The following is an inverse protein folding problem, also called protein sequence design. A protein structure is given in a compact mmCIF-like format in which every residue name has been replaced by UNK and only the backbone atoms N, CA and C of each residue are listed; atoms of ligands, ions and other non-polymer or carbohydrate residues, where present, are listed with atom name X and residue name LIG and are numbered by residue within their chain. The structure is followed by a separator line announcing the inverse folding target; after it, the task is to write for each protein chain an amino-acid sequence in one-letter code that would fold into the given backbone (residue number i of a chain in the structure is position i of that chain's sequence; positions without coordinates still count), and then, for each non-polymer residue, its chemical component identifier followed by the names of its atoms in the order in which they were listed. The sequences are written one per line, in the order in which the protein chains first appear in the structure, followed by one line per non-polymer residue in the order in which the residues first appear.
data_IF_593206061538
#
_entry.id   IF_593206061538
#
_cell.length_a   1.000
_cell.length_b   1.000
_cell.length_c   1.000
_cell.angle_alpha   90.00
_cell.angle_beta   90.00
_cell.angle_gamma   90.00
#
_symmetry.space_group_name_H-M   'P 1'
#
loop_
_entity.id
_entity.type
_entity.pdbx_description
1 polymer ?
#
# COMPACT_ATOMS: atom_id res chain seq x y z
N UNK A 1 -6.52 -19.13 13.78
CA UNK A 1 -6.77 -17.79 13.50
C UNK A 1 -7.01 -17.08 11.91
N UNK A 2 -7.66 -16.61 11.00
CA UNK A 2 -7.99 -15.89 9.98
C UNK A 2 -6.75 -14.61 10.07
N UNK A 3 -5.20 -14.62 9.64
CA UNK A 3 -4.85 -13.59 9.68
C UNK A 3 -3.78 -12.63 8.46
N UNK A 4 -3.81 -11.53 8.20
CA UNK A 4 -3.17 -10.52 7.11
C UNK A 4 -1.64 -11.60 7.48
N UNK A 5 -1.08 -12.14 6.11
CA UNK A 5 0.48 -12.31 6.25
C UNK A 5 1.27 -11.24 5.92
N UNK A 6 1.97 -10.74 6.16
CA UNK A 6 2.70 -9.87 6.21
C UNK A 6 4.14 -9.20 6.07
N UNK A 7 4.36 -10.82 6.43
CA UNK A 7 6.10 -11.09 5.49
C UNK A 7 5.57 -11.35 4.19
N UNK A 8 4.60 -12.23 3.61
CA UNK A 8 4.39 -12.05 2.11
C UNK A 8 4.68 -11.01 1.25
N UNK A 9 3.43 -10.16 1.77
CA UNK A 9 3.20 -8.64 1.46
C UNK A 9 4.40 -7.76 1.34
N UNK A 10 5.16 -7.88 2.35
CA UNK A 10 6.59 -6.64 2.26
C UNK A 10 7.59 -7.48 1.32
N UNK A 11 7.69 -8.95 1.51
CA UNK A 11 8.66 -9.71 0.81
C UNK A 11 8.07 -8.69 -1.16
N UNK A 12 6.64 -9.05 -1.11
CA UNK A 12 6.63 -8.95 -2.70
C UNK A 12 6.46 -7.38 -3.01
N UNK A 13 6.09 -6.56 -2.09
CA UNK A 13 6.28 -5.01 -2.15
C UNK A 13 7.11 -4.79 -2.16
N UNK A 14 8.80 -5.48 -1.55
CA UNK A 14 9.81 -5.15 -2.08
C UNK A 14 10.44 -5.69 -3.29
N UNK A 15 10.42 -5.59 -3.77
CA UNK A 15 10.39 -6.18 -5.49
C UNK A 15 10.07 -5.42 -6.58
N UNK A 16 8.46 -5.17 -6.21
CA UNK A 16 8.06 -4.59 -7.48
C UNK A 16 7.71 -3.03 -6.74
N UNK A 17 8.14 -1.98 -6.86
CA UNK A 17 8.03 -0.36 -6.81
C UNK A 17 6.44 0.06 -7.30
N UNK A 18 5.92 -0.28 -8.53
CA UNK A 18 4.51 -0.12 -9.00
C UNK A 18 3.76 -0.38 -7.98
N UNK A 19 3.59 -1.87 -7.74
CA UNK A 19 2.88 -2.43 -6.71
C UNK A 19 2.47 -1.46 -5.10
N UNK A 20 3.92 -1.16 -5.04
CA UNK A 20 4.31 -0.61 -3.24
C UNK A 20 3.36 0.47 -3.48
N UNK A 21 3.80 1.36 -4.52
CA UNK A 21 3.43 2.97 -4.77
C UNK A 21 1.98 2.72 -4.74
N UNK A 22 1.25 1.76 -5.53
CA UNK A 22 -0.56 1.82 -5.24
C UNK A 22 -1.03 1.14 -4.11
N UNK A 23 -0.48 0.50 -3.22
CA UNK A 23 -0.24 0.25 -1.54
C UNK A 23 -0.43 0.91 -0.86
N UNK A 24 0.85 1.60 -0.58
CA UNK A 24 1.21 2.64 -0.10
C UNK A 24 0.85 4.05 0.12
N UNK A 25 0.79 4.12 -1.10
CA UNK A 25 -0.70 5.53 -1.61
C UNK A 25 -2.05 5.42 -0.99
N UNK A 26 -2.77 3.89 -1.59
CA UNK A 26 -3.63 3.94 -1.24
C UNK A 26 -3.99 3.43 0.77
N UNK A 27 -3.43 2.79 1.49
CA UNK A 27 -3.21 3.18 3.16
C UNK A 27 -3.44 4.48 2.93
N UNK A 28 -2.45 4.92 2.74
CA UNK A 28 -2.29 6.61 3.46
C UNK A 28 -3.36 7.64 3.42
N UNK A 29 -4.23 7.43 1.79
CA UNK A 29 -5.29 7.76 1.76
C UNK A 29 -6.33 7.56 2.90
N UNK A 30 -6.76 5.99 2.65
CA UNK A 30 -7.60 5.53 4.00
C UNK A 30 -7.26 6.02 4.82
N UNK A 31 -6.19 6.30 5.62
CA UNK A 31 -5.99 7.26 6.89
C UNK A 31 -6.37 8.15 7.02
N UNK A 32 -6.03 8.90 6.14
CA UNK A 32 -6.06 10.49 5.86
C UNK A 32 -8.36 10.56 5.38
N UNK A 33 -8.47 9.69 5.24
CA UNK A 33 -10.61 9.62 4.93
C UNK A 33 -10.76 8.96 6.09
N UNK A 34 -10.14 8.83 7.34
CA UNK A 34 -11.17 7.84 8.40
C UNK A 34 -11.78 8.64 9.40
N UNK A 35 -11.27 10.12 9.27
CA UNK A 35 -12.48 11.13 9.97
C UNK A 35 -13.26 11.50 9.27
N UNK A 36 -13.73 11.15 8.20
CA UNK A 36 -14.76 12.16 7.18
C UNK A 36 -15.61 10.71 7.14
N UNK A 37 -15.63 9.38 7.69
CA UNK A 37 -16.95 8.88 7.95
C UNK A 37 -17.53 8.73 9.19
N UNK A 38 -18.64 8.90 8.92
CA UNK A 38 -19.76 9.57 10.26
C UNK A 38 -20.00 8.13 10.64
N UNK A 39 -19.72 6.78 10.00
CA UNK A 39 -20.38 5.53 10.70
C UNK A 39 -19.32 4.90 11.78
N UNK A 40 -18.15 5.22 10.99
CA UNK A 40 -16.73 5.16 12.31
C UNK A 40 -16.81 5.61 13.46
N UNK A 41 -16.76 4.80 14.43
CA UNK A 41 -16.62 5.51 15.92
C UNK A 41 -14.85 5.85 16.10
N UNK A 42 -14.83 6.54 16.55
CA UNK A 42 -13.38 7.28 16.98
C UNK A 42 -12.02 6.37 17.21
N UNK A 43 -12.77 5.23 17.90
CA UNK A 43 -11.84 4.10 18.58
C UNK A 43 -11.56 3.24 17.57
N UNK A 44 -12.64 2.74 16.55
CA UNK A 44 -12.26 2.15 15.57
C UNK A 44 -11.26 2.78 14.59
N UNK A 45 -11.91 3.87 14.10
CA UNK A 45 -10.90 4.71 13.54
C UNK A 45 -9.29 4.69 13.70
N UNK A 46 -9.12 4.81 15.00
CA UNK A 46 -7.66 5.13 15.91
C UNK A 46 -7.21 3.29 15.82
N UNK A 47 -8.16 2.51 15.71
CA UNK A 47 -7.55 1.04 15.90
C UNK A 47 -6.93 0.64 14.12
N UNK A 48 -7.91 1.39 13.24
CA UNK A 48 -7.38 1.12 11.52
C UNK A 48 -6.17 1.98 11.82
N UNK A 49 -6.36 3.21 11.70
CA UNK A 49 -4.80 4.27 11.92
C UNK A 49 -3.57 3.31 12.56
N UNK A 50 -4.03 2.65 13.48
CA UNK A 50 -2.56 2.16 14.64
C UNK A 50 -2.07 0.57 13.69
N UNK A 51 -3.21 0.36 12.52
CA UNK A 51 -2.35 -1.07 12.12
C UNK A 51 -2.47 -0.75 10.53
N UNK A 52 -2.36 0.58 9.95
CA UNK A 52 -2.55 0.61 9.00
C UNK A 52 -0.75 1.44 8.95
N UNK A 53 -0.43 2.18 10.09
CA UNK A 53 0.81 2.55 10.77
C UNK A 53 1.51 1.09 10.94
N UNK A 54 1.45 -0.02 11.58
CA UNK A 54 2.25 -0.82 11.54
C UNK A 54 2.35 -1.58 10.43
N UNK A 55 1.37 -1.73 8.85
CA UNK A 55 2.09 -2.55 7.94
C UNK A 55 2.76 -1.55 7.11
N UNK A 56 2.79 0.07 7.23
CA UNK A 56 3.63 0.56 6.28
C UNK A 56 4.80 0.74 6.86
N UNK A 57 4.92 0.61 8.52
CA UNK A 57 6.53 0.44 9.12
C UNK A 57 6.88 -1.05 8.30
N UNK A 58 6.51 -1.98 8.49
CA UNK A 58 6.76 -3.27 8.27
C UNK A 58 7.14 -3.37 6.75
N UNK A 59 6.45 -2.57 5.60
CA UNK A 59 6.82 -2.60 4.30
C UNK A 59 7.84 -1.85 4.22
N UNK A 60 8.61 -0.58 4.84
CA UNK A 60 9.35 0.37 5.01
C UNK A 60 10.47 -0.59 5.42
N UNK A 61 10.51 -1.20 6.35
CA UNK A 61 11.31 -1.94 6.85
C UNK A 61 11.97 -3.10 6.33
N UNK A 62 11.66 -4.04 5.20
CA UNK A 62 11.70 -5.03 4.45
C UNK A 62 12.79 -4.36 3.67
N UNK A 63 13.97 -4.83 3.14
CA UNK A 63 15.01 -4.64 2.23
C UNK A 63 14.48 -5.06 0.95
N UNK A 64 14.81 -3.31 -0.19
CA UNK A 64 14.69 -3.36 -1.42
C UNK A 64 15.29 -3.80 -2.54
N UNK A 65 14.56 -4.50 -3.35
CA UNK A 65 15.89 -4.95 -4.37
C UNK A 65 16.25 -4.07 -5.16
N UNK A 66 17.57 -4.26 -6.25
CA UNK A 66 18.16 -3.20 -7.12
C UNK A 66 16.93 -3.18 -8.02
N UNK A 67 16.14 -3.41 -8.55
CA UNK A 67 15.46 -2.95 -9.71
C UNK A 67 14.32 -2.27 -9.12
N UNK A 68 13.84 -2.61 -7.76
CA UNK A 68 12.70 -1.79 -6.99
C UNK A 68 13.39 -0.34 -6.98
N UNK A 69 14.91 0.04 -6.36
CA UNK A 69 15.06 0.77 -6.12
C UNK A 69 16.01 1.73 -7.55
N UNK A 70 15.76 1.04 -8.91
CA UNK A 70 16.08 1.98 -9.95
C UNK A 70 14.89 2.76 -9.69
N UNK A 71 13.89 1.61 -10.11
CA UNK A 71 12.29 2.13 -10.66
C UNK A 71 11.66 3.17 -9.56
N UNK A 72 12.38 3.28 -8.70
CA UNK A 72 11.77 4.72 -7.37
C UNK A 72 12.41 5.60 -7.62
N UNK A 73 13.51 5.78 -8.31
CA UNK A 73 14.37 7.28 -8.94
C UNK A 73 13.22 7.52 -10.05
N UNK A 74 12.74 6.89 -10.76
CA UNK A 74 12.11 6.84 -12.00
C UNK A 74 10.79 7.40 -11.45
N UNK A 75 10.14 6.86 -10.66
CA UNK A 75 9.12 7.38 -9.93
C UNK A 75 7.67 7.48 -10.88
N UNK A 76 6.95 8.38 -10.28
CA UNK A 76 5.40 8.25 -11.38
C UNK A 76 5.73 8.91 -12.82
N UNK A 77 6.54 9.31 -13.25
CA UNK A 77 7.05 10.30 -14.75
C UNK A 77 6.46 9.16 -16.05
N UNK A 78 7.37 7.31 -15.15
CA UNK A 78 6.75 6.16 -15.87
C UNK A 78 5.64 5.55 -15.70
N UNK A 79 4.76 5.37 -16.58
CA UNK A 79 3.63 4.41 -15.96
C UNK A 79 4.04 3.24 -15.92
N UNK A 80 3.28 3.08 -14.14
CA UNK A 80 3.53 1.73 -13.68
C UNK A 80 2.30 0.85 -13.20
N UNK A 81 1.22 1.30 -13.72
CA UNK A 81 0.04 0.43 -14.48
C UNK A 81 -0.18 -0.43 -15.54
N UNK A 82 -0.89 -1.12 -15.60
CA UNK A 82 -1.30 -1.58 -16.94
C UNK A 82 -2.98 -0.87 -16.76
N UNK A 83 -2.84 -0.33 -18.11
CA UNK A 83 -4.48 -0.37 -18.61
C UNK A 83 -5.30 -1.51 -18.88
N UNK A 84 -6.57 -1.37 -17.88
CA UNK A 84 -7.66 -2.36 -17.93
C UNK A 84 -8.00 -1.85 -19.44
N UNK A 85 -8.20 -3.15 -20.52
CA UNK A 85 -9.35 -2.72 -21.35
C UNK A 85 -10.50 -3.00 -21.14
N UNK A 86 -11.46 -2.20 -21.88
CA UNK A 86 -13.06 -2.85 -21.41
C UNK A 86 -13.48 -4.04 -22.27
N UNK A 87 -13.60 -5.19 -21.87
CA UNK A 87 -14.21 -6.25 -22.00
C UNK A 87 -15.24 -6.06 -22.67
N UNK A 88 -15.49 -5.67 -24.25
CA UNK A 88 -16.76 -5.78 -24.94
C UNK A 88 -17.65 -6.72 -24.49
N UNK A 89 -18.87 -6.54 -23.73
CA UNK A 89 -20.13 -7.60 -23.86
C UNK A 89 -20.68 -7.39 -25.24
#
# INVERSE_FOLDING_TARGET
EETVNMNYISKLLSKDWGYYYTVTTNLKKVKDFLGEFESLTDENGKIVADRIDKILERIEGEPKSLKWKIRSKVGIKKKWYKEVEEVGR
#
